data_IF_648756838783
#
_entry.id   IF_648756838783
#
_cell.length_a   1.000
_cell.length_b   1.000
_cell.length_c   1.000
_cell.angle_alpha   90.00
_cell.angle_beta   90.00
_cell.angle_gamma   90.00
#
_symmetry.space_group_name_H-M   'P 1'
#
loop_
_entity.id
_entity.type
_entity.pdbx_description
1 polymer ?
#
# COMPACT_ATOMS: atom_id res chain seq x y z
N UNK A 1 -27.50 -11.32 -5.99
CA UNK A 1 -26.73 -12.33 -6.68
C UNK A 1 -25.69 -11.49 -7.72
N UNK A 2 -24.25 -11.78 -7.37
CA UNK A 2 -23.72 -11.38 -7.90
C UNK A 2 -23.15 -11.68 -9.53
N UNK A 3 -23.72 -11.11 -10.70
CA UNK A 3 -23.79 -11.57 -11.86
C UNK A 3 -22.05 -11.69 -11.70
N UNK A 4 -21.96 -13.68 -12.79
CA UNK A 4 -20.41 -14.03 -12.46
C UNK A 4 -19.82 -13.37 -13.98
N UNK A 5 -19.09 -12.56 -13.84
CA UNK A 5 -18.32 -11.42 -15.07
C UNK A 5 -17.42 -12.54 -15.78
N UNK A 6 -17.95 -12.95 -16.81
CA UNK A 6 -16.91 -13.95 -17.64
C UNK A 6 -15.45 -13.57 -17.84
N UNK A 7 -14.50 -14.45 -17.44
CA UNK A 7 -13.04 -14.11 -17.14
C UNK A 7 -12.64 -15.64 -18.04
N UNK A 8 -11.52 -14.86 -19.26
CA UNK A 8 -10.73 -16.31 -19.37
C UNK A 8 -8.97 -15.78 -19.64
N UNK A 9 -8.31 -16.80 -19.93
CA UNK A 9 -7.08 -16.44 -20.35
C UNK A 9 -6.22 -17.09 -21.99
N UNK A 10 -5.83 -15.54 -22.82
CA UNK A 10 -5.21 -16.17 -24.03
C UNK A 10 -4.03 -16.96 -23.53
N UNK A 11 -4.17 -18.57 -24.35
CA UNK A 11 -2.42 -19.10 -24.31
C UNK A 11 -2.15 -18.73 -24.90
N UNK A 12 -2.39 -18.21 -26.26
CA UNK A 12 -1.01 -17.63 -27.18
C UNK A 12 -0.18 -16.25 -26.02
N UNK A 13 -0.73 -15.39 -26.09
CA UNK A 13 -0.41 -13.81 -25.04
C UNK A 13 0.10 -14.14 -23.70
N UNK A 14 -0.37 -15.23 -23.07
CA UNK A 14 -0.70 -15.50 -21.37
C UNK A 14 -1.25 -14.59 -21.10
N UNK A 15 -2.24 -13.48 -21.70
CA UNK A 15 -3.19 -12.34 -20.92
C UNK A 15 -4.02 -13.00 -20.00
N UNK A 16 -4.69 -12.35 -18.94
CA UNK A 16 -6.12 -12.54 -18.57
C UNK A 16 -6.87 -11.67 -18.68
N UNK A 17 -8.28 -11.84 -19.31
CA UNK A 17 -9.51 -11.26 -19.28
C UNK A 17 -10.37 -11.33 -18.60
N UNK A 18 -10.73 -10.46 -18.51
CA UNK A 18 -11.68 -10.19 -16.68
C UNK A 18 -13.20 -8.87 -17.98
N UNK A 19 -14.35 -9.79 -18.30
CA UNK A 19 -15.52 -9.09 -18.47
C UNK A 19 -15.72 -7.77 -17.52
N UNK A 20 -15.54 -6.31 -18.24
CA UNK A 20 -15.71 -4.99 -17.24
C UNK A 20 -17.25 -5.02 -18.37
N UNK A 21 -18.25 -4.29 -16.89
CA UNK A 21 -19.26 -3.78 -17.43
C UNK A 21 -19.23 -2.39 -17.61
N UNK A 22 -19.61 -1.79 -18.57
CA UNK A 22 -18.77 -0.50 -18.99
C UNK A 22 -20.16 0.53 -18.80
N UNK A 23 -21.38 0.05 -17.66
CA UNK A 23 -22.43 0.83 -17.31
C UNK A 23 -22.30 0.96 -15.55
N UNK A 24 -21.37 0.31 -14.86
CA UNK A 24 -21.12 -0.41 -13.76
C UNK A 24 -19.91 -0.53 -12.47
N UNK A 25 -18.75 -1.31 -13.69
CA UNK A 25 -17.58 -0.64 -12.95
C UNK A 25 -16.32 0.29 -12.70
N UNK A 26 -15.79 0.59 -12.16
CA UNK A 26 -14.64 2.02 -11.76
C UNK A 26 -13.62 0.49 -12.05
N UNK A 27 -13.73 -0.52 -12.38
CA UNK A 27 -12.57 -0.89 -11.94
C UNK A 27 -11.49 -1.01 -12.81
N UNK A 28 -11.26 -0.78 -14.36
CA UNK A 28 -10.83 -0.19 -15.29
C UNK A 28 -10.40 1.18 -14.99
N UNK A 29 -10.90 2.08 -14.95
CA UNK A 29 -10.65 3.11 -14.27
C UNK A 29 -9.64 2.97 -13.19
N UNK A 30 -9.53 2.27 -12.13
CA UNK A 30 -9.24 2.56 -10.88
C UNK A 30 -7.69 1.89 -11.08
N UNK A 31 -7.55 0.79 -12.02
CA UNK A 31 -6.56 0.05 -12.15
C UNK A 31 -5.40 1.21 -13.20
N UNK A 32 -5.81 1.82 -13.73
CA UNK A 32 -5.52 2.89 -14.96
C UNK A 32 -4.96 3.89 -13.84
N UNK A 33 -5.14 4.35 -13.36
CA UNK A 33 -5.48 5.21 -12.35
C UNK A 33 -3.99 4.98 -11.42
N UNK A 34 -4.14 3.98 -10.87
CA UNK A 34 -3.29 3.44 -10.03
C UNK A 34 -1.46 3.02 -11.05
N UNK A 35 -2.01 2.25 -11.77
CA UNK A 35 -0.89 1.35 -12.95
C UNK A 35 -0.63 2.01 -13.53
N UNK A 36 -1.14 3.37 -14.53
CA UNK A 36 -1.25 3.90 -15.73
C UNK A 36 0.41 4.39 -15.64
N UNK A 37 0.79 4.78 -14.63
CA UNK A 37 2.84 5.13 -14.48
C UNK A 37 3.76 3.89 -13.75
N UNK A 38 3.02 2.43 -13.88
CA UNK A 38 3.85 1.64 -14.04
C UNK A 38 4.27 0.70 -15.13
N UNK A 39 5.06 -0.48 -14.84
CA UNK A 39 5.04 -1.34 -16.05
C UNK A 39 3.98 -2.09 -16.00
N UNK A 40 2.93 -2.59 -15.28
CA UNK A 40 1.77 -3.14 -15.53
C UNK A 40 0.81 -3.31 -16.60
N UNK A 41 0.85 -4.30 -17.70
CA UNK A 41 0.28 -3.80 -19.19
C UNK A 41 -1.37 -4.16 -18.99
N UNK A 42 -2.02 -2.87 -19.10
CA UNK A 42 -3.92 -2.74 -19.05
C UNK A 42 -3.99 -2.58 -19.63
N UNK A 43 -4.78 -2.54 -20.65
CA UNK A 43 -5.62 -2.63 -21.81
C UNK A 43 -7.23 -3.03 -21.06
N UNK A 44 -8.03 -2.43 -22.62
CA UNK A 44 -9.37 -3.21 -22.49
C UNK A 44 -9.08 -3.91 -24.30
N UNK A 45 -10.00 -4.67 -24.48
CA UNK A 45 -10.19 -5.72 -25.79
C UNK A 45 -11.74 -5.64 -26.11
N UNK A 46 -12.26 -5.48 -27.32
CA UNK A 46 -13.51 -6.75 -27.53
C UNK A 46 -13.45 -7.65 -28.06
N UNK A 47 -14.29 -8.33 -27.32
CA UNK A 47 -14.08 -9.87 -28.13
C UNK A 47 -15.80 -10.61 -27.83
N UNK A 48 -16.20 -11.15 -28.79
CA UNK A 48 -17.58 -11.32 -28.50
C UNK A 48 -18.20 -10.64 -28.49
N UNK A 49 -18.51 -9.35 -28.87
CA UNK A 49 -19.24 -8.08 -28.64
C UNK A 49 -19.21 -7.71 -27.28
N UNK A 50 -18.69 -8.01 -26.11
CA UNK A 50 -18.25 -8.05 -24.74
C UNK A 50 -16.84 -7.01 -24.99
N UNK A 51 -16.85 -6.28 -23.94
CA UNK A 51 -15.67 -5.71 -23.18
C UNK A 51 -14.74 -6.15 -22.05
N UNK A 52 -13.50 -6.67 -22.30
CA UNK A 52 -12.86 -7.22 -21.12
C UNK A 52 -11.79 -6.38 -20.93
N UNK A 53 -11.39 -5.98 -19.81
CA UNK A 53 -10.00 -6.10 -19.38
C UNK A 53 -9.20 -6.77 -19.39
N UNK A 54 -7.94 -6.10 -19.84
CA UNK A 54 -6.84 -6.94 -20.18
C UNK A 54 -5.52 -6.86 -19.28
N UNK A 55 -5.22 -7.94 -18.45
CA UNK A 55 -3.73 -7.92 -17.16
C UNK A 55 -3.08 -8.87 -17.65
N UNK A 56 -1.89 -9.12 -17.70
CA UNK A 56 -0.90 -10.05 -17.55
C UNK A 56 -1.53 -11.23 -16.85
N UNK A 57 -1.51 -12.37 -17.14
CA UNK A 57 -1.69 -13.80 -16.55
C UNK A 57 -0.62 -13.53 -15.57
N UNK A 58 -0.90 -14.08 -14.24
CA UNK A 58 0.05 -14.46 -13.09
C UNK A 58 -0.63 -15.40 -11.72
N UNK A 59 0.56 -14.98 -10.52
CA UNK A 59 0.05 -15.59 -9.80
C UNK A 59 -0.80 -14.84 -8.92
N UNK A 60 -2.14 -14.38 -8.54
CA UNK A 60 -2.95 -14.06 -7.45
C UNK A 60 -2.48 -14.22 -6.04
N UNK A 61 -2.00 -13.57 -5.35
CA UNK A 61 -1.79 -13.33 -4.07
C UNK A 61 -2.79 -12.46 -2.85
N UNK A 62 -4.10 -13.46 -2.73
CA UNK A 62 -4.82 -12.85 -1.71
C UNK A 62 -4.69 -13.63 -0.21
N UNK A 63 -5.64 -13.53 0.85
CA UNK A 63 -6.00 -14.31 1.83
C UNK A 63 -7.09 -15.04 1.50
N UNK A 64 -7.56 -14.78 0.17
CA UNK A 64 -8.60 -15.81 0.04
C UNK A 64 -8.70 -16.90 -0.91
N UNK A 65 -7.14 -16.97 -1.79
CA UNK A 65 -6.72 -17.73 -2.85
C UNK A 65 -5.33 -18.38 -2.38
N UNK A 66 -5.08 -17.91 -0.96
CA UNK A 66 -3.60 -18.81 -0.49
C UNK A 66 -4.04 -19.77 0.84
N UNK A 67 -4.33 -20.91 1.16
CA UNK A 67 -4.00 -21.41 2.38
C UNK A 67 -3.43 -21.18 3.38
N UNK A 68 -3.99 -21.48 4.57
CA UNK A 68 -2.88 -20.68 5.48
C UNK A 68 -1.78 -21.37 5.86
N UNK A 69 -2.14 -22.61 5.62
CA UNK A 69 -0.84 -24.02 5.77
C UNK A 69 0.23 -23.16 4.47
N UNK A 70 0.45 -22.39 3.62
CA UNK A 70 0.86 -22.56 2.29
C UNK A 70 1.49 -20.51 2.56
N UNK A 71 0.56 -19.84 3.13
CA UNK A 71 1.35 -18.56 3.14
C UNK A 71 2.55 -18.55 3.57
N UNK A 72 3.38 -19.61 4.06
CA UNK A 72 4.80 -19.13 4.52
C UNK A 72 5.44 -19.18 3.35
N UNK A 73 5.31 -19.90 1.75
CA UNK A 73 5.77 -20.12 0.51
C UNK A 73 6.01 -18.84 -0.06
N UNK A 74 4.86 -17.88 0.13
CA UNK A 74 4.63 -16.59 -0.38
C UNK A 74 5.24 -15.49 0.80
N UNK A 75 5.67 -15.67 2.05
CA UNK A 75 6.03 -14.70 2.81
C UNK A 75 7.35 -13.80 2.57
N UNK A 76 8.13 -14.44 1.78
CA UNK A 76 9.21 -13.35 1.55
C UNK A 76 9.03 -12.89 0.16
N UNK A 77 8.20 -12.77 -0.94
CA UNK A 77 7.70 -12.37 -1.97
C UNK A 77 6.79 -10.99 -1.47
N UNK A 78 6.18 -11.29 -0.45
CA UNK A 78 5.65 -10.16 0.20
C UNK A 78 6.29 -9.46 1.12
N UNK A 79 7.30 -9.94 1.50
CA UNK A 79 7.91 -8.47 2.44
C UNK A 79 9.29 -8.06 2.15
N UNK A 80 9.78 -8.57 0.75
CA UNK A 80 10.36 -7.83 -0.53
C UNK A 80 9.59 -6.77 -0.67
N UNK A 81 8.03 -6.98 -1.15
CA UNK A 81 7.53 -5.90 -2.03
C UNK A 81 6.51 -5.02 -1.38
N UNK A 82 6.84 -4.54 0.10
CA UNK A 82 6.08 -4.06 1.33
C UNK A 82 6.41 -2.70 0.76
N UNK A 83 7.58 -2.05 0.03
CA UNK A 83 7.92 -0.81 -0.27
C UNK A 83 6.78 0.04 -1.14
N UNK A 84 6.97 -1.39 -1.98
CA UNK A 84 5.77 -1.12 -3.39
C UNK A 84 4.26 -1.16 -3.37
N UNK A 85 3.82 -2.43 -2.83
CA UNK A 85 2.85 -2.25 -1.44
C UNK A 85 1.79 -0.62 -1.29
N UNK A 86 3.19 -0.40 0.13
CA UNK A 86 2.70 0.97 0.41
C UNK A 86 2.86 1.78 -0.18
N UNK A 87 3.66 2.53 -1.28
CA UNK A 87 3.70 2.96 -2.32
C UNK A 87 2.03 2.90 -3.17
N UNK A 88 1.62 2.16 -3.63
CA UNK A 88 0.05 1.64 -3.75
C UNK A 88 -0.93 1.97 -3.02
N UNK A 89 -1.04 1.99 -1.81
CA UNK A 89 -1.56 2.01 -0.77
C UNK A 89 -1.47 3.40 -0.58
N UNK A 90 -0.52 4.38 -0.08
CA UNK A 90 -0.78 5.73 -0.60
C UNK A 90 -1.35 5.87 -1.76
N UNK A 91 -1.19 6.02 -2.60
CA UNK A 91 -1.83 6.31 -3.89
C UNK A 91 -2.89 6.32 -3.89
N UNK A 92 -3.60 5.38 -3.26
CA UNK A 92 -5.03 5.65 -3.56
C UNK A 92 -5.97 6.20 -2.38
N UNK A 93 -5.01 6.09 -1.40
CA UNK A 93 -5.69 7.48 -0.55
C UNK A 93 -5.42 8.54 -0.56
N UNK A 94 -4.32 9.17 -1.98
CA UNK A 94 -4.38 10.46 -2.42
C UNK A 94 -5.33 10.26 -3.69
N UNK A 95 -6.19 9.62 -4.31
CA UNK A 95 -6.28 9.41 -5.06
C UNK A 95 -8.16 8.98 -4.29
N UNK A 96 -8.70 9.16 -3.04
CA UNK A 96 -9.48 8.95 -2.87
C UNK A 96 -10.22 7.90 -3.15
N UNK A 97 -9.70 6.72 -3.43
CA UNK A 97 -10.22 5.12 -3.99
C UNK A 97 -10.14 4.30 -2.71
N UNK A 98 -11.01 3.55 -2.20
CA UNK A 98 -11.45 3.10 -1.29
C UNK A 98 -11.55 1.43 -1.46
N UNK A 99 -10.94 0.52 -0.91
CA UNK A 99 -11.21 -0.80 -1.43
C UNK A 99 -12.58 -1.22 0.20
N UNK A 100 -13.47 -2.06 -0.11
CA UNK A 100 -13.91 -2.72 1.12
C UNK A 100 -13.86 -3.84 1.11
N UNK A 101 -13.37 -4.81 0.75
CA UNK A 101 -12.87 -6.05 0.53
C UNK A 101 -11.12 -6.50 0.63
N UNK A 102 -10.81 -7.63 1.09
CA UNK A 102 -9.26 -7.82 1.09
C UNK A 102 -8.54 -7.85 -0.26
N UNK A 103 -7.64 -7.37 -0.07
CA UNK A 103 -6.16 -6.89 -1.43
C UNK A 103 -6.35 -8.04 -1.83
N UNK A 104 -6.20 -8.12 -3.14
CA UNK A 104 -5.71 -8.98 -4.45
C UNK A 104 -4.13 -8.15 -4.86
N UNK A 105 -3.41 -9.04 -4.74
CA UNK A 105 -1.90 -8.80 -5.59
C UNK A 105 -1.40 -9.79 -6.59
N UNK A 106 -1.42 -8.89 -7.54
CA UNK A 106 -0.93 -9.70 -9.45
C UNK A 106 0.52 -10.06 -8.78
N UNK A 107 1.20 -10.93 -8.94
CA UNK A 107 3.10 -10.93 -9.02
C UNK A 107 3.38 -10.84 -10.49
N UNK A 108 3.64 -9.84 -10.74
CA UNK A 108 4.66 -9.36 -11.92
C UNK A 108 5.32 -8.87 -11.85
N UNK A 109 6.33 -9.79 -12.85
CA UNK A 109 8.15 -9.25 -13.05
C UNK A 109 8.57 -8.93 -12.20
N UNK A 110 8.47 -10.07 -10.88
CA UNK A 110 9.12 -9.11 -9.28
C UNK A 110 8.09 -8.55 -8.37
N UNK A 111 7.45 -7.82 -8.73
CA UNK A 111 6.57 -7.11 -8.43
C UNK A 111 5.11 -7.27 -7.93
N UNK A 112 4.28 -7.30 -6.55
CA UNK A 112 2.94 -7.42 -6.58
C UNK A 112 2.51 -5.63 -6.52
N UNK A 113 1.57 -5.92 -7.63
CA UNK A 113 0.40 -5.31 -8.27
C UNK A 113 -0.95 -5.42 -7.48
N UNK A 114 -1.67 -4.42 -6.58
CA UNK A 114 -2.64 -4.49 -6.30
C UNK A 114 -3.84 -4.54 -7.41
N UNK A 115 -4.81 -5.15 -7.78
CA UNK A 115 -5.71 -5.02 -8.32
C UNK A 115 -7.27 -5.90 -7.86
N UNK A 116 -7.92 -6.01 -8.71
CA UNK A 116 -9.55 -6.27 -8.57
C UNK A 116 -10.00 -5.38 -7.47
N UNK A 117 -10.54 -4.12 -8.46
CA UNK A 117 -11.10 -3.05 -7.85
C UNK A 117 -12.74 -3.10 -8.11
N UNK A 118 -13.51 -4.60 -7.99
CA UNK A 118 -14.38 -5.06 -8.74
C UNK A 118 -15.25 -4.16 -7.19
N UNK A 119 -15.28 -4.06 -6.34
CA UNK A 119 -15.54 -3.83 -4.29
C UNK A 119 -14.83 -2.29 -4.25
N UNK A 120 -14.04 -1.78 -5.36
CA UNK A 120 -13.45 -0.56 -4.64
C UNK A 120 -14.85 0.75 -4.94
N UNK A 121 -14.28 2.16 -4.35
CA UNK A 121 -15.27 3.01 -4.65
C UNK A 121 -14.65 4.19 -4.55
N UNK A 122 -15.17 5.74 -4.85
CA UNK A 122 -14.60 6.69 -4.67
C UNK A 122 -15.14 7.37 -3.30
N UNK A 123 -14.39 7.93 -2.35
CA UNK A 123 -14.78 8.49 -0.92
C UNK A 123 -14.04 7.92 0.38
N UNK A 124 -14.55 8.24 1.85
CA UNK A 124 -14.34 7.51 2.90
C UNK A 124 -15.17 6.57 3.26
N UNK A 125 -14.82 5.03 3.29
CA UNK A 125 -15.58 4.20 4.29
C UNK A 125 -14.77 4.28 5.31
N UNK A 126 -15.45 5.03 6.47
CA UNK A 126 -15.33 4.89 7.38
C UNK A 126 -14.60 3.62 8.53
N UNK A 127 -15.17 2.50 7.79
CA UNK A 127 -14.92 1.14 8.64
C UNK A 127 -13.73 0.63 8.91
N UNK A 128 -13.09 0.85 7.13
CA UNK A 128 -11.24 0.08 7.02
C UNK A 128 -10.26 1.10 5.95
N UNK A 129 -10.09 1.97 6.09
CA UNK A 129 -8.37 2.18 5.54
C UNK A 129 -8.03 1.60 5.01
N UNK A 130 -7.64 1.62 3.61
CA UNK A 130 -6.79 1.31 2.59
C UNK A 130 -5.74 0.79 3.40
N UNK A 131 -5.17 0.91 4.46
CA UNK A 131 -4.03 1.08 5.15
C UNK A 131 -3.93 -0.34 6.39
N UNK A 132 -5.81 -0.30 7.05
CA UNK A 132 -6.61 -1.17 7.46
C UNK A 132 -6.49 -2.46 7.09
N UNK A 133 -6.45 -2.64 5.47
CA UNK A 133 -7.02 -3.51 5.03
C UNK A 133 -5.29 -4.19 4.69
N UNK A 134 -4.37 -3.54 3.98
CA UNK A 134 -2.81 -3.93 4.01
C UNK A 134 -2.26 -4.77 5.54
N UNK A 135 -2.96 -3.97 6.94
CA UNK A 135 -2.29 -4.86 7.90
C UNK A 135 -3.12 -6.52 8.16
N UNK A 136 -4.41 -6.21 7.53
CA UNK A 136 -5.00 -7.22 7.63
C UNK A 136 -4.44 -8.25 6.87
N UNK A 137 -3.95 -8.02 5.65
CA UNK A 137 -3.53 -8.65 4.72
C UNK A 137 -1.66 -9.21 5.26
N UNK A 138 -0.99 -8.31 5.69
CA UNK A 138 0.08 -8.70 6.51
C UNK A 138 0.13 -9.85 7.75
N UNK A 139 -0.32 -9.75 8.34
CA UNK A 139 -0.77 -10.30 9.65
C UNK A 139 -1.21 -11.71 9.61
N UNK A 140 -2.33 -11.58 8.06
CA UNK A 140 -2.79 -13.00 7.45
C UNK A 140 -1.55 -14.13 6.97
N UNK A 141 -0.25 -13.15 6.57
CA UNK A 141 1.08 -14.08 6.32
C UNK A 141 1.60 -13.66 6.95
N UNK A 142 1.35 -13.84 8.51
CA UNK A 142 2.65 -13.49 9.58
C UNK A 142 3.49 -12.32 9.61
N UNK A 143 3.28 -11.21 8.68
CA UNK A 143 4.15 -10.07 8.45
C UNK A 143 3.85 -9.19 9.67
N UNK A 144 5.06 -9.17 10.54
CA UNK A 144 5.36 -8.22 11.56
C UNK A 144 5.27 -6.52 10.44
N UNK A 145 4.17 -5.96 10.61
CA UNK A 145 3.51 -4.51 10.82
C UNK A 145 3.85 -3.49 11.84
N UNK A 146 4.29 -3.63 13.10
CA UNK A 146 4.32 -2.92 13.83
C UNK A 146 5.03 -2.07 13.81
N UNK A 147 6.27 -1.42 12.84
CA UNK A 147 7.01 -0.43 13.08
C UNK A 147 6.04 0.06 11.35
N UNK A 148 5.29 0.24 11.03
CA UNK A 148 4.71 0.67 9.63
C UNK A 148 3.45 1.01 10.47
N UNK A 149 2.60 0.38 11.51
CA UNK A 149 1.27 1.07 12.19
C UNK A 149 1.86 2.29 13.39
N UNK A 150 3.48 2.12 14.11
CA UNK A 150 3.74 2.63 14.94
C UNK A 150 4.28 4.03 13.92
N UNK A 151 4.91 3.72 12.79
CA UNK A 151 4.74 5.18 11.79
C UNK A 151 3.89 6.09 11.57
N UNK A 152 2.76 5.26 10.96
CA UNK A 152 1.45 6.12 10.43
C UNK A 152 0.99 6.98 12.03
N UNK A 153 0.70 5.87 13.41
CA UNK A 153 0.56 6.65 14.40
C UNK A 153 1.55 7.71 14.87
N UNK A 154 2.71 7.72 14.80
CA UNK A 154 3.58 8.63 15.25
C UNK A 154 3.16 9.75 14.32
N UNK A 155 3.06 9.72 13.05
CA UNK A 155 2.48 11.36 11.91
C UNK A 155 1.40 11.62 12.32
N UNK A 156 0.42 11.00 12.56
CA UNK A 156 -1.10 10.81 13.34
C UNK A 156 -0.98 11.93 14.20
N UNK A 157 0.26 11.33 15.61
CA UNK A 157 0.04 12.12 16.55
C UNK A 157 0.57 13.42 16.50
N UNK A 158 1.87 13.92 15.76
CA UNK A 158 2.21 15.00 14.94
C UNK A 158 1.69 16.04 14.54
N UNK A 159 0.29 15.27 13.61
CA UNK A 159 -0.38 16.41 13.30
C UNK A 159 -1.77 16.22 14.08
N UNK A 160 -1.95 16.06 14.97
CA UNK A 160 -3.29 16.14 15.70
C UNK A 160 -2.94 16.99 16.82
N UNK A 161 -1.63 16.30 17.47
CA UNK A 161 -1.28 17.13 18.89
C UNK A 161 -1.20 16.60 20.02
N UNK A 162 -0.92 16.72 21.06
CA UNK A 162 -0.65 16.27 22.52
C UNK A 162 -1.67 15.52 22.93
N UNK A 163 -2.75 16.02 22.85
CA UNK A 163 -4.28 15.21 23.54
C UNK A 163 -4.29 14.18 23.04
N UNK A 164 -3.56 13.80 21.86
CA UNK A 164 -4.20 12.37 21.20
C UNK A 164 -2.87 11.28 21.66
N UNK A 165 -1.69 11.57 22.71
CA UNK A 165 -0.74 10.56 23.35
C UNK A 165 -1.72 9.61 24.11
N UNK A 166 -1.35 8.37 23.69
CA UNK A 166 -2.19 6.99 24.36
C UNK A 166 -1.36 6.57 25.32
N UNK A 167 -0.09 7.15 25.55
CA UNK A 167 1.32 6.62 25.83
C UNK A 167 2.04 7.90 27.25
N UNK A 168 2.44 7.49 28.37
CA UNK A 168 3.61 8.59 28.78
C UNK A 168 4.81 9.01 27.53
N UNK A 169 5.30 7.82 26.62
CA UNK A 169 6.06 7.61 25.94
C UNK A 169 6.08 8.35 24.59
N UNK A 170 5.07 8.26 24.08
CA UNK A 170 4.61 9.24 23.21
C UNK A 170 4.46 10.43 23.96
N UNK A 171 3.86 10.74 24.65
CA UNK A 171 4.17 12.21 25.56
C UNK A 171 5.17 12.89 25.28
N UNK A 172 6.46 11.92 26.03
CA UNK A 172 7.41 12.33 26.03
C UNK A 172 8.33 12.01 24.37
N UNK A 173 8.05 11.55 24.03
CA UNK A 173 8.91 11.26 22.69
C UNK A 173 8.17 13.35 21.61
N UNK A 174 6.48 13.81 22.06
CA UNK A 174 5.90 14.48 20.99
C UNK A 174 6.71 15.63 21.69
N UNK A 175 6.54 15.98 23.55
CA UNK A 175 7.47 16.91 23.53
C UNK A 175 8.59 17.56 23.16
N UNK A 176 9.73 16.31 23.45
CA UNK A 176 10.94 16.57 23.04
C UNK A 176 11.28 16.99 21.42
N UNK A 177 10.30 16.32 20.74
CA UNK A 177 10.45 16.53 18.89
C UNK A 177 9.74 17.49 18.38
N UNK A 178 8.57 18.05 19.10
CA UNK A 178 7.40 17.83 18.17
C UNK A 178 8.21 19.76 17.75
N UNK A 179 8.22 20.20 17.00
CA UNK A 179 8.57 21.49 15.89
C UNK A 179 7.00 21.87 15.75
N UNK A 180 6.54 22.83 16.48
CA UNK A 180 4.92 23.75 15.92
C UNK A 180 5.14 24.19 14.07
N UNK A 181 6.24 24.85 13.88
CA UNK A 181 6.36 25.39 12.71
C UNK A 181 6.19 24.31 11.45
N UNK A 182 6.87 22.88 11.56
CA UNK A 182 7.14 21.99 10.78
C UNK A 182 6.20 21.59 10.00
N UNK A 183 5.24 21.33 8.65
CA UNK A 183 4.43 20.61 8.43
C UNK A 183 4.80 18.82 8.52
N UNK A 184 3.84 18.41 9.14
CA UNK A 184 4.21 17.07 8.74
C UNK A 184 3.58 16.11 7.69
N UNK A 185 3.60 16.19 6.81
CA UNK A 185 3.40 15.22 5.62
C UNK A 185 3.73 13.89 5.11
N UNK A 186 4.93 13.57 5.83
CA UNK A 186 5.56 12.56 5.15
C UNK A 186 6.29 11.68 6.41
N UNK A 187 6.32 10.43 6.30
CA UNK A 187 6.96 9.47 7.02
C UNK A 187 7.69 8.10 6.55
N UNK A 188 8.92 8.16 6.57
CA UNK A 188 9.80 6.89 6.31
C UNK A 188 10.26 6.19 7.68
N UNK A 189 10.53 4.90 7.34
CA UNK A 189 10.82 4.36 7.99
C UNK A 189 12.07 3.64 7.84
N UNK A 190 13.24 3.12 8.73
CA UNK A 190 13.98 1.93 8.61
C UNK A 190 14.22 1.11 9.41
N UNK A 191 14.44 0.02 8.79
CA UNK A 191 14.73 -1.36 9.93
C UNK A 191 16.70 -1.63 10.05
N UNK A 192 17.24 -0.53 9.25
CA UNK A 192 18.37 -0.91 9.82
C UNK A 192 18.30 0.34 11.00
N UNK A 193 19.45 -0.47 12.38
CA UNK A 193 18.84 0.61 13.28
C UNK A 193 19.90 2.08 13.58
N UNK A 194 20.73 2.06 12.06
CA UNK A 194 22.12 3.29 11.88
C UNK A 194 20.68 4.15 12.65
N UNK A 195 21.84 5.46 12.94
CA UNK A 195 21.69 6.86 13.44
C UNK A 195 21.24 7.63 11.58
N UNK A 196 20.57 7.97 11.26
CA UNK A 196 20.00 9.02 10.25
C UNK A 196 20.60 10.42 10.40
N UNK A 197 21.26 10.55 9.80
CA UNK A 197 22.07 11.98 9.32
C UNK A 197 21.41 12.75 8.40
N UNK A 198 20.36 12.89 8.11
CA UNK A 198 19.52 13.87 7.17
C UNK A 198 18.90 15.11 8.26
N UNK A 199 18.86 15.91 7.23
CA UNK A 199 18.41 17.72 7.60
C UNK A 199 17.71 17.38 9.44
N UNK A 200 18.66 18.37 9.85
CA UNK A 200 18.23 18.46 11.53
C UNK A 200 16.96 19.28 11.67
N UNK A 201 16.30 19.27 10.50
CA UNK A 201 14.56 19.99 11.21
C UNK A 201 13.79 19.36 10.91
N UNK A 202 13.79 17.91 10.45
CA UNK A 202 13.31 16.45 10.53
C UNK A 202 12.80 16.22 12.02
N UNK A 203 11.34 15.30 11.90
CA UNK A 203 11.86 14.34 13.54
C UNK A 203 12.29 13.41 13.31
N UNK A 204 13.35 13.07 14.15
CA UNK A 204 14.03 11.88 13.97
C UNK A 204 13.29 10.87 15.28
N UNK A 205 12.74 9.94 14.78
CA UNK A 205 12.36 8.48 16.24
C UNK A 205 13.15 7.71 15.73
N UNK A 206 14.14 7.26 17.35
CA UNK A 206 14.94 5.98 17.28
C UNK A 206 14.07 5.03 18.27
N UNK A 207 14.18 3.80 17.58
CA UNK A 207 13.02 3.16 18.44
C UNK A 207 14.29 1.61 18.20
N UNK A 208 13.78 0.43 19.18
CA UNK A 208 14.50 -0.66 19.05
C UNK A 208 13.54 -1.68 18.14
N UNK A 209 12.36 -1.16 17.53
CA UNK A 209 11.98 -1.84 16.37
C UNK A 209 12.31 -1.05 15.09
N UNK A 210 13.44 -0.34 14.58
CA UNK A 210 13.00 0.74 13.65
C UNK A 210 13.29 2.01 14.01
N UNK A 211 14.18 2.73 13.14
CA UNK A 211 14.16 4.09 12.59
C UNK A 211 13.07 4.88 11.71
N UNK A 212 12.72 6.09 12.68
CA UNK A 212 11.54 6.77 11.39
C UNK A 212 12.17 8.62 11.40
N UNK A 213 11.66 8.84 9.96
CA UNK A 213 11.87 9.88 9.89
C UNK A 213 10.13 10.64 9.27
N UNK A 214 9.87 11.58 10.28
CA UNK A 214 8.43 12.66 9.64
C UNK A 214 9.24 14.00 9.10
N UNK A 215 8.81 14.48 8.05
CA UNK A 215 9.12 15.47 7.22
C UNK A 215 7.76 16.26 6.62
N UNK A 216 8.31 17.22 6.03
CA UNK A 216 7.32 18.67 4.99
C UNK A 216 7.80 18.02 4.11
N UNK A 217 8.59 17.89 3.14
CA UNK A 217 9.13 17.69 2.00
C UNK A 217 9.23 16.17 1.76
N UNK A 218 8.93 15.48 0.00
CA UNK A 218 9.67 14.07 -0.23
C UNK A 218 11.05 14.62 -0.11
N UNK A 219 11.68 12.84 -0.06
CA UNK A 219 12.89 12.86 0.44
C UNK A 219 13.55 12.49 -0.96
N UNK A 220 14.45 13.43 -1.37
CA UNK A 220 15.78 12.16 -2.37
C UNK A 220 15.59 10.93 -2.59
N UNK A 221 15.51 10.53 -3.80
CA UNK A 221 15.60 8.77 -3.75
C UNK A 221 16.96 8.25 -3.23
N UNK A 222 18.03 9.35 -3.68
CA UNK A 222 19.38 9.11 -3.29
C UNK A 222 19.87 8.54 -1.44
N UNK A 223 19.09 9.70 -0.57
CA UNK A 223 18.81 9.60 0.41
C UNK A 223 18.03 8.30 1.14
N UNK A 224 17.00 8.30 0.39
CA UNK A 224 16.25 7.33 1.09
C UNK A 224 17.06 6.08 0.75
N UNK A 225 17.78 5.76 -0.04
CA UNK A 225 18.59 4.87 -0.61
C UNK A 225 19.55 4.19 0.45
N UNK A 226 20.29 5.30 0.37
CA UNK A 226 21.42 5.73 1.91
C UNK A 226 21.27 5.17 2.73
N UNK A 227 19.84 5.63 3.51
CA UNK A 227 19.46 5.62 4.49
C UNK A 227 18.48 4.42 4.92
N UNK A 228 18.60 3.72 3.41
CA UNK A 228 17.50 2.40 3.36
C UNK A 228 15.88 2.50 3.82
N UNK A 229 15.66 3.94 3.83
CA UNK A 229 14.13 4.66 4.40
C UNK A 229 13.26 4.19 3.27
N UNK A 230 12.13 3.84 3.70
CA UNK A 230 10.80 3.29 3.23
C UNK A 230 9.50 4.06 3.96
N UNK A 231 9.12 4.72 2.62
CA UNK A 231 7.96 5.79 2.62
C UNK A 231 7.02 4.97 2.89
N UNK A 232 6.36 5.50 4.21
CA UNK A 232 5.00 5.06 4.31
C UNK A 232 3.63 5.90 3.98
N UNK A 233 3.58 7.26 3.91
CA UNK A 233 2.65 7.89 3.75
C UNK A 233 3.71 9.33 2.95
#
# INVERSE_FOLDING_TARGET
MKNQLHTFTDPQTNLFHKETSLTTSNEFLFLKMLHGMTNLPIDTIMHDYKQYTTMPHGHVISIDTIPKKDRNKVKHIITKNIPFMLKQIYTLQQLNIYYSDCLQWLYYQGKLYLIDFDVASYGVDYQDTNYSLLFNFLTAFDIDCSLISDSIRYLDLFRTGIEFCHTEEEQITYNRLNDPSMVKNYIYYSTNKRHIQINTKNIHIYSDNGNMVITDIILNPEITKEWELVRVV
#
